data_IF_863688918083
#
_entry.id   IF_863688918083
#
_cell.length_a   1.000
_cell.length_b   1.000
_cell.length_c   1.000
_cell.angle_alpha   90.00
_cell.angle_beta   90.00
_cell.angle_gamma   90.00
#
_symmetry.space_group_name_H-M   'P 1'
#
loop_
_entity.id
_entity.type
_entity.pdbx_description
1 polymer ?
#
# COMPACT_ATOMS: atom_id res chain seq x y z
N UNK A 1 -4.12 9.45 -9.35
CA UNK A 1 -3.10 9.35 -8.31
C UNK A 1 -1.94 9.39 -7.92
N UNK A 2 -1.57 10.86 -7.53
CA UNK A 2 0.53 11.06 -8.09
C UNK A 2 1.05 10.11 -6.46
N UNK A 3 1.74 9.74 -7.14
CA UNK A 3 2.89 8.73 -6.87
C UNK A 3 3.62 8.97 -5.29
N UNK A 4 3.50 10.38 -5.11
CA UNK A 4 3.95 11.03 -3.70
C UNK A 4 2.85 11.08 -2.32
N UNK A 5 1.39 10.76 -2.87
CA UNK A 5 0.56 10.98 -1.87
C UNK A 5 1.19 10.23 -0.58
N UNK A 6 1.36 10.52 0.14
CA UNK A 6 1.91 9.60 1.67
C UNK A 6 0.26 9.06 1.97
N UNK A 7 0.54 7.47 2.24
CA UNK A 7 -0.95 6.54 2.56
C UNK A 7 -0.63 6.42 3.82
N UNK A 8 0.52 5.63 4.62
CA UNK A 8 1.26 5.87 6.05
C UNK A 8 2.26 6.62 6.49
N UNK A 9 1.33 6.79 7.23
CA UNK A 9 2.65 8.64 8.04
C UNK A 9 3.64 7.32 8.83
N UNK A 10 3.19 6.53 9.51
CA UNK A 10 3.94 5.75 10.53
C UNK A 10 4.89 5.05 10.19
N UNK A 11 5.06 4.76 9.11
CA UNK A 11 5.58 3.89 7.93
C UNK A 11 6.85 4.70 6.79
N UNK A 12 6.14 6.16 6.36
CA UNK A 12 6.44 7.02 5.30
C UNK A 12 6.36 6.25 4.14
N UNK A 13 5.05 5.52 3.98
CA UNK A 13 4.81 4.28 2.98
C UNK A 13 3.73 5.52 1.86
N UNK A 14 3.96 5.58 0.55
CA UNK A 14 3.65 6.26 -0.38
C UNK A 14 2.88 5.49 -1.45
N UNK A 15 1.88 6.69 -2.09
CA UNK A 15 1.22 5.39 -3.36
C UNK A 15 1.90 5.02 -4.21
N UNK A 16 3.21 5.09 -4.40
CA UNK A 16 4.35 4.58 -5.14
C UNK A 16 4.91 3.76 -4.87
N UNK A 17 5.41 3.32 -3.36
CA UNK A 17 5.64 2.57 -2.64
C UNK A 17 4.40 1.51 -2.72
N UNK A 18 3.24 1.42 -2.82
CA UNK A 18 2.23 0.50 -2.99
C UNK A 18 2.23 -0.14 -4.74
N UNK A 19 2.37 1.00 -5.31
CA UNK A 19 2.74 0.29 -6.87
C UNK A 19 3.40 -0.25 -7.19
N UNK A 20 5.45 0.49 -6.44
CA UNK A 20 6.08 -0.73 -6.99
C UNK A 20 6.22 -2.00 -6.51
N UNK A 21 5.35 -2.31 -5.05
CA UNK A 21 4.94 -3.77 -4.30
C UNK A 21 4.19 -4.41 -5.12
N UNK A 22 3.25 -4.02 -6.24
CA UNK A 22 2.01 -4.63 -6.82
C UNK A 22 2.97 -4.53 -8.20
N UNK A 23 3.91 -3.91 -8.69
CA UNK A 23 4.49 -4.38 -9.87
C UNK A 23 5.92 -5.51 -9.58
N UNK A 24 6.35 -5.18 -8.42
CA UNK A 24 7.51 -6.51 -7.63
C UNK A 24 6.52 -8.15 -8.08
N UNK A 25 5.04 -8.02 -7.56
CA UNK A 25 3.98 -9.54 -8.02
C UNK A 25 3.63 -9.25 -6.79
N UNK A 26 3.22 -8.28 -5.80
CA UNK A 26 2.11 -8.39 -4.91
C UNK A 26 0.65 -8.18 -5.67
N UNK A 27 0.01 -9.18 -4.91
CA UNK A 27 -1.33 -9.50 -5.40
C UNK A 27 -2.06 -8.92 -4.59
N UNK A 28 -1.99 -9.48 -3.43
CA UNK A 28 -3.02 -8.76 -2.32
C UNK A 28 -2.40 -8.00 -1.52
N UNK A 29 -3.44 -7.49 -0.66
CA UNK A 29 -2.65 -6.44 0.64
C UNK A 29 -1.49 -6.85 1.64
N UNK A 30 -2.19 -8.47 1.60
CA UNK A 30 -1.11 -8.77 2.68
C UNK A 30 0.22 -8.71 2.02
N UNK A 31 0.90 -8.97 1.09
CA UNK A 31 2.27 -9.13 0.26
C UNK A 31 2.61 -7.49 0.53
N UNK A 32 1.49 -6.95 -0.02
CA UNK A 32 1.86 -5.23 -0.19
C UNK A 32 2.48 -4.81 1.40
N UNK A 33 1.43 -5.44 2.42
CA UNK A 33 1.62 -5.03 3.38
C UNK A 33 3.18 -5.62 3.78
N UNK A 34 3.60 -7.00 3.63
CA UNK A 34 4.35 -7.30 3.34
C UNK A 34 6.29 -6.37 2.85
N UNK A 35 5.74 -5.89 2.01
CA UNK A 35 6.99 -5.66 1.28
C UNK A 35 6.60 -4.14 1.67
N UNK A 36 6.40 -3.68 1.75
CA UNK A 36 6.01 -2.11 2.56
C UNK A 36 6.19 -1.49 4.00
N UNK A 37 5.78 -2.80 4.81
CA UNK A 37 5.50 -2.53 5.91
C UNK A 37 4.46 -1.70 6.35
N UNK A 38 3.42 -1.42 5.33
CA UNK A 38 2.41 -0.75 5.43
C UNK A 38 1.53 -1.17 6.37
N UNK A 39 0.65 -0.55 7.58
CA UNK A 39 -0.23 -1.00 8.47
C UNK A 39 0.30 -1.55 9.47
N UNK A 40 1.33 -2.27 9.99
CA UNK A 40 2.01 -2.63 10.73
C UNK A 40 2.31 -1.99 11.92
N UNK A 41 2.00 -0.67 12.10
CA UNK A 41 1.93 0.21 13.30
C UNK A 41 0.56 0.71 13.61
N UNK A 42 0.69 1.74 13.56
CA UNK A 42 -0.91 3.03 14.23
C UNK A 42 -2.09 1.82 13.52
N UNK A 43 -1.83 1.38 12.12
CA UNK A 43 -3.27 0.68 11.92
C UNK A 43 -4.41 1.87 10.83
N UNK A 44 -3.96 2.87 11.23
CA UNK A 44 -5.47 3.45 11.12
C UNK A 44 -5.05 4.13 9.31
N UNK A 45 -4.19 3.79 8.80
CA UNK A 45 -4.16 3.66 7.03
C UNK A 45 -5.09 2.48 6.79
N UNK A 46 -5.36 1.26 7.31
CA UNK A 46 -5.31 -0.12 7.04
C UNK A 46 -6.76 0.11 5.77
N UNK A 47 -7.56 0.83 5.68
CA UNK A 47 -8.76 0.36 5.58
C UNK A 47 -8.35 1.26 3.72
N UNK A 48 -8.01 2.20 4.13
CA UNK A 48 -7.53 3.49 2.53
C UNK A 48 -6.35 2.35 1.87
N UNK A 49 -5.47 1.87 2.20
CA UNK A 49 -4.49 1.21 1.92
C UNK A 49 -5.26 0.03 1.04
N UNK A 50 -5.71 -1.14 2.11
CA UNK A 50 -6.80 -1.71 1.40
C UNK A 50 -7.74 -1.36 0.32
N UNK A 51 -9.03 -0.81 0.09
CA UNK A 51 -8.94 0.40 -0.43
C UNK A 51 -8.15 0.10 -2.07
N UNK A 52 -7.09 1.20 -2.00
CA UNK A 52 -6.45 1.55 -2.89
C UNK A 52 -5.43 0.05 -3.47
N UNK A 53 -4.56 -0.61 -2.33
CA UNK A 53 -3.95 -1.90 -3.16
C UNK A 53 -5.39 -2.55 -4.30
N UNK A 54 -7.05 -2.75 -3.66
CA UNK A 54 -7.76 -3.28 -4.15
C UNK A 54 -8.15 -2.84 -5.74
N UNK A 55 -8.21 -1.57 -5.62
CA UNK A 55 -8.54 -1.08 -6.90
C UNK A 55 -6.93 -0.86 -7.90
N UNK A 56 -5.36 -1.01 -7.41
CA UNK A 56 -4.75 -1.00 -7.87
C UNK A 56 -4.31 -2.78 -8.92
N UNK A 57 -4.91 -3.26 -7.95
CA UNK A 57 -5.16 -4.79 -8.52
C UNK A 57 -5.65 -5.32 -10.00
N UNK A 58 -5.44 -5.17 -11.00
CA UNK A 58 -6.72 -5.53 -12.01
C UNK A 58 -7.71 -6.86 -11.65
N UNK A 59 -8.75 -7.03 -11.95
CA UNK A 59 -9.53 -7.98 -12.22
C UNK A 59 -9.42 -8.67 -13.12
#
# INVERSE_FOLDING_TARGET
MDASKLVCGCKKVTYGDLQNAIAKGAKSFEEVQSATKVSTGCRKCTDHVKSLVSELLPK
#
